data_IF_927173253408
#
_entry.id   IF_927173253408
#
_cell.length_a   1.000
_cell.length_b   1.000
_cell.length_c   1.000
_cell.angle_alpha   90.00
_cell.angle_beta   90.00
_cell.angle_gamma   90.00
#
_symmetry.space_group_name_H-M   'P 1'
#
loop_
_entity.id
_entity.type
_entity.pdbx_description
1 polymer ?
#
# COMPACT_ATOMS: atom_id res chain seq x y z
N UNK A 1 -9.90 -3.30 -53.67
CA UNK A 1 -9.49 -3.20 -52.89
C UNK A 1 -10.94 -4.28 -52.06
N UNK A 2 -11.16 -5.26 -51.40
CA UNK A 2 -11.96 -5.46 -50.82
C UNK A 2 -12.25 -4.48 -49.66
N UNK A 3 -13.52 -4.15 -49.12
CA UNK A 3 -13.86 -3.72 -47.93
C UNK A 3 -13.49 -4.79 -46.59
N UNK A 4 -12.34 -3.96 -45.76
CA UNK A 4 -11.64 -4.51 -44.78
C UNK A 4 -13.01 -4.77 -43.40
N UNK A 5 -14.08 -4.04 -43.71
CA UNK A 5 -14.90 -4.45 -42.87
C UNK A 5 -15.62 -5.93 -43.39
N UNK A 6 -16.45 -6.23 -44.34
CA UNK A 6 -17.01 -7.01 -45.20
C UNK A 6 -15.97 -8.54 -44.98
N UNK A 7 -14.89 -8.41 -44.93
CA UNK A 7 -13.30 -9.30 -44.73
C UNK A 7 -13.32 -9.87 -43.08
N UNK A 8 -13.76 -8.77 -42.60
CA UNK A 8 -13.89 -9.28 -40.89
C UNK A 8 -14.72 -9.92 -40.39
N UNK A 9 -15.64 -9.22 -40.86
CA UNK A 9 -17.30 -10.02 -40.06
C UNK A 9 -17.47 -10.95 -40.94
N UNK A 10 -17.03 -11.94 -42.38
CA UNK A 10 -16.94 -12.85 -43.01
C UNK A 10 -15.90 -14.37 -42.29
N UNK A 11 -14.99 -13.35 -41.63
CA UNK A 11 -13.62 -14.02 -41.22
C UNK A 11 -13.70 -14.49 -39.61
N UNK A 12 -14.76 -13.46 -38.60
CA UNK A 12 -15.13 -13.66 -37.16
C UNK A 12 -16.04 -15.18 -36.79
N UNK A 13 -16.25 -15.41 -35.98
CA UNK A 13 -16.98 -16.24 -35.05
C UNK A 13 -18.00 -16.11 -34.10
N UNK A 14 -18.89 -16.44 -33.66
CA UNK A 14 -19.86 -16.40 -32.59
C UNK A 14 -19.21 -17.22 -31.48
N UNK A 15 -18.49 -16.52 -29.99
CA UNK A 15 -18.54 -17.12 -28.75
C UNK A 15 -19.12 -17.10 -27.71
N UNK A 16 -19.58 -18.11 -27.26
CA UNK A 16 -19.98 -17.83 -25.54
C UNK A 16 -19.01 -17.83 -24.64
N UNK A 17 -18.88 -16.11 -23.85
CA UNK A 17 -18.75 -15.90 -22.38
C UNK A 17 -19.12 -15.97 -21.32
N UNK A 18 -19.14 -16.33 -20.65
CA UNK A 18 -20.02 -16.12 -19.38
C UNK A 18 -21.58 -15.71 -19.41
N UNK A 19 -22.09 -16.22 -20.43
CA UNK A 19 -23.80 -16.55 -20.51
C UNK A 19 -24.14 -15.28 -21.86
N UNK A 20 -22.79 -14.60 -22.42
CA UNK A 20 -22.68 -13.24 -23.15
C UNK A 20 -22.39 -13.75 -24.98
N UNK A 21 -23.13 -13.49 -25.95
CA UNK A 21 -22.21 -13.72 -27.20
C UNK A 21 -21.34 -12.68 -27.03
N UNK A 22 -20.39 -13.53 -28.41
CA UNK A 22 -19.23 -11.93 -28.27
C UNK A 22 -18.72 -12.68 -30.23
N UNK A 23 -18.54 -11.59 -30.93
CA UNK A 23 -18.26 -11.54 -32.14
C UNK A 23 -16.55 -11.45 -31.76
N UNK A 24 -15.89 -12.70 -32.31
CA UNK A 24 -14.61 -12.62 -32.43
C UNK A 24 -13.51 -13.03 -33.44
N UNK A 25 -12.54 -12.29 -33.69
CA UNK A 25 -11.80 -12.99 -34.66
C UNK A 25 -10.53 -14.13 -34.30
N UNK A 26 -10.57 -15.27 -34.98
CA UNK A 26 -9.68 -15.83 -34.61
C UNK A 26 -7.88 -15.47 -34.98
N UNK A 27 -6.97 -15.60 -34.42
CA UNK A 27 -5.45 -14.92 -34.36
C UNK A 27 -5.06 -15.47 -36.44
N UNK A 28 -5.70 -16.94 -36.58
CA UNK A 28 -5.13 -17.03 -38.14
C UNK A 28 -5.52 -16.70 -39.03
N UNK A 29 -7.21 -16.23 -38.49
CA UNK A 29 -8.09 -15.44 -39.57
C UNK A 29 -7.54 -13.72 -39.59
N UNK A 30 -6.96 -13.15 -38.41
CA UNK A 30 -5.93 -11.71 -38.58
C UNK A 30 -5.22 -12.13 -38.82
N UNK A 31 -4.36 -12.79 -39.34
CA UNK A 31 -3.28 -13.30 -40.01
C UNK A 31 -3.07 -13.23 -41.43
N UNK A 32 -4.16 -14.15 -42.20
CA UNK A 32 -4.64 -14.17 -43.16
C UNK A 32 -5.14 -12.89 -43.87
N UNK A 33 -6.08 -12.10 -43.10
CA UNK A 33 -6.41 -10.78 -43.27
C UNK A 33 -5.44 -9.86 -43.77
N UNK A 34 -4.19 -9.70 -42.50
CA UNK A 34 -3.11 -8.54 -42.54
C UNK A 34 -2.26 -8.94 -43.62
N UNK A 35 -1.95 -10.71 -43.63
CA UNK A 35 -1.13 -10.82 -45.23
C UNK A 35 -1.84 -9.99 -47.09
N UNK A 36 -3.27 -10.71 -46.43
CA UNK A 36 -4.22 -10.89 -48.19
C UNK A 36 -4.07 -9.09 -48.08
N UNK A 37 -4.40 -8.12 -46.88
CA UNK A 37 -4.77 -6.49 -47.44
C UNK A 37 -3.15 -5.66 -47.28
N UNK A 38 -2.26 -6.53 -46.89
CA UNK A 38 -0.81 -6.23 -47.21
C UNK A 38 -1.28 -4.92 -45.83
N UNK A 39 -1.61 -5.34 -45.09
CA UNK A 39 -1.67 -4.48 -43.77
C UNK A 39 -0.97 -5.03 -42.58
N UNK A 40 -0.41 -4.50 -41.67
CA UNK A 40 0.05 -4.81 -39.93
C UNK A 40 -1.06 -5.43 -39.48
N UNK A 41 -0.52 -6.58 -38.54
CA UNK A 41 -1.49 -7.31 -37.51
C UNK A 41 -2.37 -6.34 -36.28
N UNK A 42 -1.23 -4.98 -36.30
CA UNK A 42 -2.33 -4.05 -35.04
C UNK A 42 -3.56 -3.48 -35.94
N UNK A 43 -2.75 -3.02 -37.33
CA UNK A 43 -4.57 -2.52 -38.14
C UNK A 43 -5.53 -3.52 -38.48
N UNK A 44 -5.54 -4.68 -38.95
CA UNK A 44 -6.41 -5.00 -38.56
C UNK A 44 -7.30 -5.54 -37.36
N UNK A 45 -6.67 -5.75 -36.30
CA UNK A 45 -6.81 -5.89 -34.93
C UNK A 45 -7.37 -4.75 -34.55
N UNK A 46 -6.94 -3.42 -34.40
CA UNK A 46 -7.73 -2.26 -34.98
C UNK A 46 -8.82 -2.26 -35.06
N UNK A 47 -9.02 -1.90 -36.38
CA UNK A 47 -10.15 -2.20 -37.32
C UNK A 47 -11.41 -3.14 -36.71
N UNK A 48 -10.61 -4.66 -36.35
CA UNK A 48 -11.80 -5.72 -35.77
C UNK A 48 -12.21 -5.00 -34.69
N UNK A 49 -11.91 -4.48 -33.77
CA UNK A 49 -12.48 -4.08 -32.50
C UNK A 49 -13.32 -2.07 -32.60
N UNK A 50 -12.58 -1.50 -33.66
CA UNK A 50 -13.70 -0.41 -34.07
C UNK A 50 -15.17 -1.29 -34.55
N UNK A 51 -15.03 -2.40 -35.48
CA UNK A 51 -16.32 -2.87 -35.64
C UNK A 51 -17.10 -3.72 -34.68
N UNK A 52 -16.59 -3.74 -33.12
CA UNK A 52 -17.06 -4.98 -32.48
C UNK A 52 -16.91 -5.86 -32.47
N UNK A 53 -16.02 -6.22 -32.99
CA UNK A 53 -15.25 -7.69 -33.62
C UNK A 53 -14.04 -7.62 -32.50
N UNK A 54 -13.47 -8.94 -31.57
CA UNK A 54 -12.99 -9.11 -30.65
C UNK A 54 -11.68 -9.71 -31.04
N UNK A 55 -10.35 -9.42 -31.24
CA UNK A 55 -9.03 -10.68 -31.53
C UNK A 55 -9.28 -11.11 -30.35
N UNK A 56 -9.26 -12.60 -31.20
CA UNK A 56 -9.42 -13.62 -29.75
C UNK A 56 -8.48 -13.96 -28.95
N UNK A 57 -7.51 -13.32 -28.55
CA UNK A 57 -6.39 -13.08 -28.27
C UNK A 57 -6.91 -11.99 -26.33
N UNK A 58 -7.44 -11.31 -27.24
CA UNK A 58 -8.20 -10.14 -26.07
C UNK A 58 -9.25 -11.09 -25.47
N UNK A 59 -10.09 -11.63 -25.87
CA UNK A 59 -11.11 -12.26 -25.34
C UNK A 59 -11.33 -12.38 -23.91
N UNK A 60 -10.35 -12.87 -23.20
CA UNK A 60 -10.57 -12.62 -21.75
C UNK A 60 -10.55 -11.28 -20.85
N UNK A 61 -10.01 -10.04 -21.28
CA UNK A 61 -10.01 -8.97 -21.18
C UNK A 61 -11.23 -8.68 -21.60
N UNK A 62 -12.56 -8.28 -22.21
CA UNK A 62 -13.48 -7.49 -22.62
C UNK A 62 -14.32 -7.39 -21.19
N UNK A 63 -14.53 -8.52 -20.61
CA UNK A 63 -15.47 -7.98 -19.05
C UNK A 63 -14.97 -7.18 -18.55
N UNK A 64 -13.01 -6.79 -17.92
CA UNK A 64 -12.73 -5.76 -17.46
C UNK A 64 -12.65 -4.56 -18.22
N UNK A 65 -11.89 -4.91 -19.21
CA UNK A 65 -11.35 -3.24 -20.12
C UNK A 65 -13.00 -2.90 -21.21
N UNK A 66 -13.38 -3.53 -21.56
CA UNK A 66 -14.27 -3.25 -23.04
C UNK A 66 -13.41 -3.43 -24.27
N UNK A 67 -14.58 -3.68 -25.37
CA UNK A 67 -13.93 -3.53 -26.35
C UNK A 67 -12.96 -2.07 -26.57
N UNK A 68 -13.36 -0.68 -25.90
CA UNK A 68 -13.13 0.21 -25.87
C UNK A 68 -11.78 0.49 -24.95
N UNK A 69 -11.75 -0.05 -23.87
CA UNK A 69 -10.70 -0.24 -23.19
C UNK A 69 -9.55 -0.80 -24.12
N UNK A 70 -9.73 -2.16 -24.55
CA UNK A 70 -8.55 -3.02 -25.45
C UNK A 70 -8.48 -1.86 -26.64
N UNK A 71 -9.53 -1.13 -27.24
CA UNK A 71 -8.79 -0.29 -28.41
C UNK A 71 -7.69 0.93 -28.20
N UNK A 72 -8.11 1.46 -26.44
CA UNK A 72 -6.77 2.16 -26.06
C UNK A 72 -5.48 1.68 -26.15
N UNK A 73 -6.17 0.35 -25.34
CA UNK A 73 -4.44 -0.20 -24.79
C UNK A 73 -3.86 -0.11 -26.80
N UNK A 74 -4.36 -0.74 -27.46
CA UNK A 74 -3.56 -1.11 -28.75
C UNK A 74 -3.47 -0.32 -29.69
N UNK A 75 -4.13 1.49 -28.98
CA UNK A 75 -3.49 2.53 -29.77
C UNK A 75 -2.27 3.56 -28.88
N UNK A 76 -2.06 2.93 -27.60
CA UNK A 76 -0.91 3.34 -26.47
C UNK A 76 0.17 3.03 -27.12
N UNK A 77 1.03 3.67 -26.42
CA UNK A 77 2.62 3.69 -26.37
C UNK A 77 2.94 4.06 -24.76
N UNK A 78 3.88 2.78 -24.61
CA UNK A 78 4.22 2.64 -22.89
C UNK A 78 5.79 2.47 -23.23
N UNK A 79 6.67 3.51 -22.50
CA UNK A 79 7.96 3.41 -22.25
C UNK A 79 8.09 2.80 -21.17
N UNK A 80 9.33 1.56 -21.39
CA UNK A 80 9.50 0.77 -19.89
C UNK A 80 11.09 1.53 -19.94
N UNK A 81 11.50 1.82 -18.92
CA UNK A 81 13.18 2.24 -18.78
C UNK A 81 13.83 0.79 -17.56
N UNK A 82 14.59 0.27 -17.85
CA UNK A 82 14.81 -0.59 -17.62
C UNK A 82 14.09 -2.45 -17.35
N UNK A 83 15.22 -2.88 -18.24
CA UNK A 83 14.40 -4.65 -18.88
C UNK A 83 14.93 -5.52 -17.72
N UNK A 84 15.35 -5.52 -17.13
CA UNK A 84 15.41 -6.27 -15.68
C UNK A 84 14.37 -7.01 -15.10
N UNK A 85 14.65 -7.39 -13.55
CA UNK A 85 13.66 -8.56 -13.19
C UNK A 85 12.26 -7.60 -12.96
N UNK A 86 11.99 -6.38 -13.20
CA UNK A 86 10.60 -5.58 -13.23
C UNK A 86 10.21 -5.54 -14.04
N UNK A 87 11.45 -4.88 -15.50
CA UNK A 87 10.29 -4.41 -16.37
C UNK A 87 10.53 -5.65 -17.48
N UNK A 88 11.06 -6.37 -17.33
CA UNK A 88 10.85 -7.78 -18.54
C UNK A 88 9.81 -8.56 -18.37
N UNK A 89 9.06 -8.32 -16.96
CA UNK A 89 7.91 -8.99 -16.34
C UNK A 89 6.91 -8.09 -16.86
N UNK A 90 7.18 -6.93 -16.86
CA UNK A 90 6.03 -5.52 -17.31
C UNK A 90 6.14 -5.71 -18.99
N UNK A 91 7.19 -5.98 -19.66
CA UNK A 91 6.78 -5.88 -21.13
C UNK A 91 5.91 -7.16 -21.57
N UNK A 92 6.45 -8.05 -21.36
CA UNK A 92 5.58 -9.48 -20.89
C UNK A 92 4.04 -9.41 -20.83
N UNK A 93 3.99 -8.84 -19.70
CA UNK A 93 2.22 -8.32 -19.27
C UNK A 93 1.50 -7.70 -19.99
N UNK A 94 2.35 -6.20 -20.65
CA UNK A 94 1.77 -5.42 -21.31
C UNK A 94 1.50 -5.49 -22.78
N UNK A 95 2.42 -6.91 -23.16
CA UNK A 95 1.70 -7.39 -24.80
C UNK A 95 1.16 -8.13 -24.84
N UNK A 96 1.13 -9.09 -23.74
CA UNK A 96 -0.32 -9.83 -23.75
C UNK A 96 -1.74 -9.35 -23.32
N UNK A 97 -1.50 -7.93 -22.93
CA UNK A 97 -2.39 -6.86 -22.90
C UNK A 97 -3.11 -5.96 -24.13
N UNK A 98 -2.07 -6.27 -24.55
CA UNK A 98 -2.03 -5.59 -26.48
C UNK A 98 -1.57 -4.07 -26.44
N UNK A 99 -0.86 -4.12 -25.29
CA UNK A 99 -0.48 -2.50 -25.40
C UNK A 99 0.28 -2.05 -27.04
N UNK A 100 -0.29 -0.94 -27.73
CA UNK A 100 -0.11 -1.04 -29.01
C UNK A 100 1.65 -1.13 -29.51
N UNK A 101 2.34 0.03 -28.60
CA UNK A 101 3.70 0.01 -28.77
C UNK A 101 3.94 0.07 -27.68
N UNK A 102 5.69 -0.33 -27.54
CA UNK A 102 6.36 -0.54 -26.68
C UNK A 102 7.74 0.10 -26.49
N UNK A 103 8.28 0.67 -25.86
CA UNK A 103 9.69 1.46 -26.12
C UNK A 103 10.48 1.18 -24.81
N UNK A 104 11.46 0.64 -25.31
CA UNK A 104 12.22 -0.07 -24.38
C UNK A 104 13.40 -0.03 -24.28
N UNK A 105 13.90 0.65 -22.65
CA UNK A 105 15.16 1.44 -22.62
C UNK A 105 15.95 0.84 -21.67
N UNK A 106 16.77 0.12 -21.80
CA UNK A 106 18.13 -0.28 -21.21
C UNK A 106 19.66 -0.85 -21.96
N UNK A 107 20.61 -0.35 -21.03
CA UNK A 107 21.73 -0.40 -21.94
C UNK A 107 22.81 -1.63 -21.48
N UNK A 108 21.97 -2.22 -20.35
CA UNK A 108 22.72 -3.59 -20.11
C UNK A 108 22.38 -5.04 -21.35
N UNK A 109 23.64 -5.74 -20.85
CA UNK A 109 23.76 -7.01 -21.61
C UNK A 109 23.14 -7.76 -20.22
N UNK A 110 22.46 -9.49 -20.16
CA UNK A 110 22.36 -10.47 -19.60
C UNK A 110 23.79 -10.94 -18.70
N UNK A 111 23.59 -11.26 -17.73
CA UNK A 111 24.91 -11.67 -16.70
C UNK A 111 24.25 -13.29 -15.84
N UNK A 112 25.27 -13.56 -15.51
CA UNK A 112 24.51 -14.76 -14.99
C UNK A 112 24.07 -14.71 -13.12
N UNK A 113 24.27 -13.53 -12.78
CA UNK A 113 23.35 -13.33 -11.54
C UNK A 113 22.28 -13.11 -12.03
N UNK A 114 21.54 -12.67 -13.31
CA UNK A 114 20.32 -12.39 -13.62
C UNK A 114 19.14 -13.43 -13.29
N UNK A 115 19.63 -14.77 -13.89
CA UNK A 115 19.18 -15.90 -14.38
C UNK A 115 17.99 -16.33 -13.21
N UNK A 116 18.43 -15.74 -11.67
CA UNK A 116 17.52 -15.98 -10.43
C UNK A 116 16.16 -15.14 -10.74
N UNK A 117 16.08 -14.33 -11.24
CA UNK A 117 14.95 -13.43 -11.31
C UNK A 117 14.56 -12.71 -12.41
N UNK A 118 15.02 -12.67 -13.82
CA UNK A 118 14.92 -11.70 -14.94
C UNK A 118 14.21 -12.91 -16.20
N UNK A 119 13.10 -12.82 -16.13
CA UNK A 119 12.21 -13.66 -16.60
C UNK A 119 12.77 -13.82 -18.10
N UNK A 120 13.37 -13.10 -18.51
CA UNK A 120 13.85 -12.89 -20.25
C UNK A 120 15.20 -13.41 -20.21
N UNK A 121 15.92 -13.61 -18.82
CA UNK A 121 17.24 -14.05 -19.57
C UNK A 121 17.36 -15.75 -19.12
N UNK A 122 17.70 -16.31 -19.74
CA UNK A 122 18.30 -17.53 -19.83
C UNK A 122 19.47 -17.93 -20.23
N UNK A 123 19.76 -19.35 -19.54
CA UNK A 123 21.65 -19.94 -19.90
C UNK A 123 21.96 -19.22 -21.48
N UNK A 124 21.08 -19.44 -22.58
CA UNK A 124 21.06 -18.63 -23.67
C UNK A 124 21.41 -17.55 -24.59
N UNK A 125 20.72 -16.66 -23.31
CA UNK A 125 20.71 -14.97 -23.75
C UNK A 125 22.13 -14.12 -22.95
N UNK A 126 22.74 -15.14 -22.14
CA UNK A 126 24.25 -14.44 -21.55
C UNK A 126 24.51 -13.51 -22.37
N UNK A 127 24.93 -12.44 -22.09
CA UNK A 127 25.52 -11.36 -22.71
C UNK A 127 24.68 -10.88 -23.80
N UNK A 128 23.55 -11.14 -23.75
CA UNK A 128 22.46 -10.70 -24.93
C UNK A 128 22.28 -9.18 -24.72
N UNK A 129 22.29 -8.00 -25.08
CA UNK A 129 21.35 -6.85 -25.03
C UNK A 129 19.75 -7.26 -24.07
N UNK A 130 19.50 -6.63 -23.29
CA UNK A 130 18.23 -7.06 -22.42
C UNK A 130 17.09 -6.81 -23.27
N UNK A 131 17.13 -5.55 -23.99
CA UNK A 131 15.99 -4.82 -24.55
C UNK A 131 15.95 -5.70 -26.02
N UNK A 132 16.70 -6.33 -26.81
CA UNK A 132 16.76 -7.48 -27.56
C UNK A 132 16.38 -8.41 -27.25
N UNK A 133 16.18 -9.28 -25.75
CA UNK A 133 15.76 -10.45 -25.28
C UNK A 133 14.30 -9.91 -25.61
N UNK A 134 14.07 -8.76 -24.91
CA UNK A 134 12.39 -8.15 -25.01
C UNK A 134 11.81 -8.19 -26.12
N UNK A 135 12.56 -7.81 -27.29
CA UNK A 135 12.33 -7.66 -28.40
C UNK A 135 11.06 -8.87 -28.85
N UNK A 136 12.44 -10.37 -29.18
CA UNK A 136 12.20 -10.98 -29.26
C UNK A 136 11.16 -12.08 -28.77
N UNK A 137 11.06 -11.31 -27.56
CA UNK A 137 9.93 -11.85 -27.03
C UNK A 137 8.68 -11.73 -26.96
N UNK A 138 8.60 -10.11 -27.26
CA UNK A 138 7.11 -9.81 -27.58
C UNK A 138 6.68 -10.24 -28.78
N UNK A 139 7.50 -10.58 -29.63
CA UNK A 139 7.32 -10.23 -31.32
C UNK A 139 7.17 -12.29 -30.95
N UNK A 140 7.44 -12.91 -30.18
CA UNK A 140 6.86 -14.68 -29.78
C UNK A 140 4.99 -14.44 -29.35
N UNK A 141 4.77 -13.51 -28.75
CA UNK A 141 3.56 -13.58 -27.60
C UNK A 141 2.47 -12.54 -28.65
N UNK A 142 2.65 -11.30 -29.54
CA UNK A 142 1.56 -10.77 -29.85
C UNK A 142 2.67 -9.83 -30.98
N UNK A 143 2.12 -10.17 -32.17
CA UNK A 143 2.60 -9.86 -33.87
C UNK A 143 2.03 -8.28 -33.72
N UNK A 144 0.75 -8.09 -33.02
CA UNK A 144 0.23 -6.74 -33.38
C UNK A 144 1.22 -5.12 -32.22
N UNK A 145 1.52 -5.96 -31.62
CA UNK A 145 2.76 -4.97 -30.27
C UNK A 145 3.66 -4.49 -31.61
N UNK A 146 4.07 -3.14 -31.45
CA UNK A 146 5.12 -2.51 -31.83
C UNK A 146 6.43 -2.42 -30.45
N UNK A 147 7.53 -2.46 -31.31
CA UNK A 147 8.67 -2.66 -30.20
C UNK A 147 9.94 -1.86 -30.56
N UNK A 148 9.67 -0.63 -29.91
CA UNK A 148 11.37 0.29 -30.36
C UNK A 148 12.36 0.01 -28.81
N UNK A 149 13.32 -0.51 -29.58
CA UNK A 149 14.51 -0.63 -28.43
C UNK A 149 15.31 0.29 -28.39
N UNK A 150 15.98 0.82 -27.35
CA UNK A 150 16.87 1.64 -27.36
C UNK A 150 18.08 1.21 -26.20
N UNK A 151 18.86 0.40 -26.48
CA UNK A 151 20.32 -0.35 -26.17
C UNK A 151 21.05 0.91 -25.63
N UNK A 152 20.77 1.75 -24.49
CA UNK A 152 21.37 2.85 -24.02
C UNK A 152 20.69 3.05 -22.94
N UNK A 153 21.41 3.53 -22.13
CA UNK A 153 21.37 4.24 -20.16
C UNK A 153 20.10 5.98 -20.48
N UNK A 154 19.07 5.52 -19.65
CA UNK A 154 18.85 7.21 -19.57
C UNK A 154 19.92 8.38 -19.03
N UNK A 155 19.42 9.26 -19.44
CA UNK A 155 20.06 10.28 -19.46
C UNK A 155 19.75 11.35 -19.23
N UNK A 156 19.86 12.78 -18.66
CA UNK A 156 19.13 13.83 -18.96
C UNK A 156 18.68 14.66 -19.95
N UNK A 157 20.36 14.35 -21.21
CA UNK A 157 20.12 14.58 -22.51
C UNK A 157 18.98 13.80 -22.99
N UNK A 158 19.14 12.76 -23.44
CA UNK A 158 18.85 11.92 -23.84
C UNK A 158 17.06 11.45 -23.51
N UNK A 159 16.72 11.70 -22.67
CA UNK A 159 15.55 11.10 -21.91
C UNK A 159 14.22 12.46 -22.54
N UNK A 160 14.07 12.99 -23.27
CA UNK A 160 12.77 13.42 -23.91
C UNK A 160 12.63 13.48 -25.39
N UNK A 161 13.99 12.28 -25.68
CA UNK A 161 13.99 11.94 -27.56
C UNK A 161 13.53 10.43 -27.29
N UNK A 162 13.79 9.66 -25.86
CA UNK A 162 13.47 8.28 -25.82
C UNK A 162 12.14 7.91 -25.24
N UNK A 163 11.52 9.26 -24.38
CA UNK A 163 10.08 9.30 -23.52
C UNK A 163 9.28 10.18 -24.11
N UNK A 164 9.56 10.27 -25.80
CA UNK A 164 8.53 11.12 -26.20
C UNK A 164 7.53 10.43 -27.24
N UNK A 165 6.41 10.97 -26.39
CA UNK A 165 5.22 10.15 -27.27
C UNK A 165 4.50 9.05 -26.61
N UNK A 166 5.13 8.43 -25.58
CA UNK A 166 4.99 7.60 -24.34
C UNK A 166 3.62 8.62 -23.64
N UNK A 167 2.14 7.40 -23.54
CA UNK A 167 1.12 7.89 -23.14
C UNK A 167 1.39 7.45 -21.13
N UNK A 168 2.21 6.67 -21.05
CA UNK A 168 2.77 6.07 -19.72
C UNK A 168 4.37 5.89 -20.04
N UNK A 169 5.01 6.40 -19.12
CA UNK A 169 5.89 5.42 -18.50
C UNK A 169 6.15 4.60 -17.03
N UNK A 170 7.20 3.66 -17.33
CA UNK A 170 7.72 2.43 -16.50
C UNK A 170 8.55 2.56 -15.87
N UNK A 171 8.89 3.05 -14.56
CA UNK A 171 9.85 3.01 -14.00
C UNK A 171 10.74 1.30 -13.29
N UNK A 172 11.29 1.14 -14.25
CA UNK A 172 12.18 -0.40 -13.85
C UNK A 172 13.59 -0.42 -13.56
N UNK A 173 13.83 0.69 -13.04
CA UNK A 173 15.18 1.21 -12.70
C UNK A 173 15.49 1.01 -11.44
N UNK A 174 17.06 0.39 -10.95
CA UNK A 174 17.38 -0.16 -9.60
C UNK A 174 18.53 0.59 -8.97
N UNK A 175 18.53 1.85 -9.30
CA UNK A 175 18.97 2.98 -8.57
C UNK A 175 18.29 4.26 -8.57
N UNK A 176 18.20 4.95 -7.54
CA UNK A 176 17.47 6.40 -7.19
C UNK A 176 18.13 7.33 -7.83
N UNK A 177 19.19 7.80 -7.77
CA UNK A 177 19.43 8.69 -9.01
C UNK A 177 19.05 8.54 -10.46
N UNK A 178 18.69 7.78 -11.56
CA UNK A 178 18.23 7.54 -12.34
C UNK A 178 16.74 7.41 -12.56
N UNK A 179 15.77 7.12 -11.34
CA UNK A 179 14.45 7.13 -11.25
C UNK A 179 14.40 8.97 -10.90
N UNK A 180 15.14 9.61 -10.06
CA UNK A 180 14.57 10.99 -10.24
C UNK A 180 14.94 11.68 -11.90
N UNK A 181 15.70 11.37 -12.60
CA UNK A 181 15.89 11.54 -13.90
C UNK A 181 14.58 11.47 -14.69
N UNK A 182 14.47 10.06 -14.69
CA UNK A 182 12.76 9.65 -15.20
C UNK A 182 12.02 10.16 -14.75
N UNK A 183 11.54 10.18 -13.86
CA UNK A 183 10.98 11.37 -12.82
C UNK A 183 10.18 13.30 -13.65
N UNK A 184 11.44 13.47 -13.92
CA UNK A 184 11.69 14.76 -14.02
C UNK A 184 11.39 15.02 -15.79
N UNK A 185 11.72 13.66 -16.39
CA UNK A 185 11.22 13.91 -18.24
C UNK A 185 10.28 13.85 -17.87
N UNK A 186 9.48 12.84 -17.25
CA UNK A 186 7.92 12.49 -17.19
C UNK A 186 7.30 13.69 -16.93
N UNK A 187 7.22 14.31 -15.61
CA UNK A 187 7.23 15.38 -15.28
C UNK A 187 6.73 16.33 -16.73
N UNK A 188 8.18 16.62 -17.26
CA UNK A 188 7.93 17.72 -17.90
C UNK A 188 7.77 17.10 -19.42
N UNK A 189 7.42 16.30 -19.81
CA UNK A 189 6.88 15.98 -21.24
C UNK A 189 4.94 15.52 -21.03
N UNK A 190 4.54 15.76 -19.41
CA UNK A 190 3.40 15.80 -18.91
C UNK A 190 3.03 14.15 -19.12
N UNK A 191 3.76 13.16 -18.97
CA UNK A 191 3.65 11.43 -19.20
C UNK A 191 3.74 11.47 -17.41
N UNK A 192 2.33 10.50 -17.55
CA UNK A 192 2.46 9.95 -15.94
C UNK A 192 3.37 8.89 -15.86
N UNK A 193 3.38 8.71 -14.83
CA UNK A 193 4.78 7.62 -14.26
C UNK A 193 4.27 6.15 -13.47
N UNK A 194 4.73 5.35 -13.69
CA UNK A 194 4.33 4.41 -12.68
C UNK A 194 5.94 3.44 -12.19
N UNK A 195 6.04 3.57 -10.34
CA UNK A 195 6.90 3.72 -10.46
C UNK A 195 7.10 2.55 -9.68
N UNK A 196 7.81 1.71 -9.56
CA UNK A 196 7.90 0.26 -8.85
C UNK A 196 10.14 0.27 -8.31
N UNK A 197 9.81 -0.32 -7.11
CA UNK A 197 10.87 -0.31 -6.10
C UNK A 197 10.74 -1.63 -5.13
N UNK A 198 11.71 -2.17 -4.94
CA UNK A 198 11.91 -3.52 -4.26
C UNK A 198 13.18 -3.79 -3.76
N UNK A 199 13.12 -4.37 -2.54
CA UNK A 199 14.51 -4.77 -1.23
C UNK A 199 13.89 -5.89 -0.91
N UNK A 200 14.96 -7.29 -1.01
CA UNK A 200 14.17 -8.51 -0.01
C UNK A 200 13.17 -8.82 -0.25
N UNK A 201 12.05 -9.15 0.31
CA UNK A 201 10.76 -9.38 0.44
C UNK A 201 9.70 -8.22 0.21
N UNK A 202 10.36 -6.71 0.71
CA UNK A 202 9.74 -5.61 0.35
C UNK A 202 9.68 -4.83 -1.42
N UNK A 203 8.24 -4.99 -1.47
CA UNK A 203 7.98 -4.03 -2.73
C UNK A 203 7.48 -2.93 -2.74
N UNK A 204 7.29 -1.96 -3.19
CA UNK A 204 6.77 -0.87 -3.64
C UNK A 204 6.48 -0.12 -4.75
N UNK A 205 4.49 -0.13 -5.20
CA UNK A 205 4.22 0.71 -6.27
C UNK A 205 3.27 1.64 -6.05
N UNK A 206 3.43 2.74 -6.75
CA UNK A 206 3.29 4.39 -6.98
C UNK A 206 3.07 4.54 -8.35
N UNK A 207 2.09 5.57 -8.44
CA UNK A 207 1.51 6.42 -9.37
C UNK A 207 1.72 7.70 -9.49
N UNK A 208 2.32 7.89 -10.19
CA UNK A 208 2.85 10.15 -10.55
C UNK A 208 2.83 10.63 -11.50
N UNK A 209 1.52 11.62 -11.20
CA UNK A 209 1.11 12.43 -11.73
C UNK A 209 1.99 13.61 -12.36
N UNK A 210 2.25 13.99 -13.55
CA UNK A 210 2.86 15.53 -13.65
C UNK A 210 2.62 16.70 -12.35
N UNK A 211 1.38 16.63 -12.08
CA UNK A 211 1.49 17.67 -10.99
C UNK A 211 1.64 16.59 -9.68
N UNK A 212 1.74 15.83 -9.61
CA UNK A 212 2.14 15.12 -8.30
C UNK A 212 3.55 15.53 -7.50
N UNK A 213 3.54 15.48 -5.96
CA UNK A 213 4.81 15.95 -5.63
C UNK A 213 5.98 15.26 -6.00
N UNK A 214 5.46 13.62 -6.40
CA UNK A 214 6.40 12.70 -6.88
C UNK A 214 7.71 12.05 -6.23
N UNK A 215 8.56 11.36 -6.36
CA UNK A 215 9.77 10.20 -5.23
C UNK A 215 10.60 11.27 -4.44
N UNK A 216 10.06 12.56 -4.59
CA UNK A 216 10.72 13.16 -3.28
C UNK A 216 9.73 13.69 -2.03
N UNK A 217 8.60 13.21 -2.08
CA UNK A 217 7.82 12.78 -1.17
C UNK A 217 8.42 11.17 -0.45
N UNK A 218 8.71 10.51 -1.38
CA UNK A 218 8.78 8.83 -0.77
C UNK A 218 10.03 8.83 -0.12
N UNK A 219 10.84 9.64 -0.80
CA UNK A 219 12.26 9.04 -0.53
C UNK A 219 13.47 10.92 -0.22
N UNK A 220 12.65 11.76 0.04
CA UNK A 220 13.28 12.72 0.13
C UNK A 220 13.83 13.84 -0.82
N UNK A 221 14.70 14.96 -0.51
CA UNK A 221 15.29 15.71 -1.71
C UNK A 221 16.29 14.91 -2.57
N UNK A 222 16.43 14.98 -3.75
CA UNK A 222 17.51 14.26 -4.46
C UNK A 222 18.94 14.84 -3.70
N UNK A 223 19.94 13.29 -3.59
CA UNK A 223 20.77 13.52 -2.80
C UNK A 223 20.82 13.26 -1.00
N UNK A 224 19.54 12.92 -0.61
CA UNK A 224 19.28 12.86 0.76
C UNK A 224 19.92 11.39 0.80
N UNK A 225 19.94 10.48 0.02
CA UNK A 225 20.65 9.11 0.02
C UNK A 225 21.10 8.95 -1.05
N UNK A 226 22.54 7.92 -1.28
CA UNK A 226 23.08 7.93 -2.61
C UNK A 226 22.73 6.30 -3.16
N UNK A 227 22.24 5.42 -2.37
CA UNK A 227 21.95 4.51 -2.44
C UNK A 227 20.68 3.38 -1.58
N UNK A 228 19.95 2.92 -2.27
CA UNK A 228 18.66 1.93 -1.83
C UNK A 228 19.54 0.82 -0.84
N UNK A 229 18.28 0.52 -0.11
CA UNK A 229 19.28 -0.32 1.47
C UNK A 229 19.29 -2.35 0.20
N UNK A 230 18.78 -2.03 -1.10
CA UNK A 230 18.98 -3.02 -1.75
C UNK A 230 20.21 -4.08 -1.93
N UNK A 231 21.64 -3.18 -1.67
CA UNK A 231 22.64 -3.92 -2.05
C UNK A 231 22.82 -5.27 -0.91
N UNK A 232 22.27 -4.58 0.34
CA UNK A 232 22.49 -5.79 0.96
C UNK A 232 21.82 -7.01 1.39
N UNK A 233 20.21 -6.64 1.20
CA UNK A 233 19.02 -7.57 0.88
C UNK A 233 19.18 -8.98 -0.12
N UNK A 234 19.83 -8.44 -1.09
CA UNK A 234 19.68 -9.03 -2.28
C UNK A 234 18.39 -9.15 -3.07
N UNK A 235 17.59 -9.88 -3.86
CA UNK A 235 16.26 -9.34 -4.77
C UNK A 235 15.78 -11.09 -4.57
N UNK A 236 14.81 -11.89 -4.29
CA UNK A 236 14.45 -13.11 -4.65
C UNK A 236 13.60 -12.80 -5.61
N UNK A 237 13.20 -14.01 -6.11
CA UNK A 237 12.71 -14.40 -8.18
C UNK A 237 11.28 -13.66 -7.68
N UNK A 238 10.79 -13.93 -6.53
CA UNK A 238 9.28 -13.46 -6.22
C UNK A 238 8.79 -12.11 -6.60
N UNK A 239 9.75 -11.42 -5.52
CA UNK A 239 9.65 -9.89 -5.05
C UNK A 239 9.30 -9.23 -6.40
N UNK A 240 10.26 -8.82 -7.13
CA UNK A 240 9.94 -8.65 -8.64
C UNK A 240 8.99 -8.66 -9.50
N UNK A 241 8.51 -9.85 -9.63
CA UNK A 241 7.29 -10.44 -10.10
C UNK A 241 5.95 -9.77 -9.47
N UNK A 242 5.99 -9.27 -7.94
CA UNK A 242 4.73 -9.15 -7.61
C UNK A 242 4.97 -7.49 -8.13
N UNK A 243 5.80 -6.98 -7.99
CA UNK A 243 5.86 -5.39 -8.18
C UNK A 243 5.73 -5.29 -9.51
N UNK A 244 6.16 -6.18 -10.43
CA UNK A 244 6.15 -5.83 -11.49
C UNK A 244 4.45 -5.58 -12.25
N UNK A 245 3.93 -7.35 -11.53
CA UNK A 245 2.33 -7.64 -11.77
C UNK A 245 1.44 -6.15 -11.23
N UNK A 246 1.47 -5.42 -10.34
CA UNK A 246 0.92 -4.45 -9.85
C UNK A 246 1.53 -3.02 -11.45
N UNK A 247 2.72 -3.15 -11.46
CA UNK A 247 3.08 -1.88 -11.99
C UNK A 247 2.52 -1.87 -13.43
N UNK A 248 2.03 -3.18 -14.05
CA UNK A 248 1.33 -3.49 -15.66
C UNK A 248 0.13 -3.29 -14.95
N UNK A 249 -0.55 -3.47 -13.99
CA UNK A 249 -2.07 -3.30 -13.69
C UNK A 249 -2.13 -1.47 -13.96
N UNK A 250 -1.28 -0.59 -13.24
CA UNK A 250 -1.18 0.54 -13.21
C UNK A 250 -1.43 1.22 -14.55
N UNK A 251 -0.22 0.29 -15.73
CA UNK A 251 -0.48 1.08 -16.95
C UNK A 251 -1.97 0.70 -17.34
N UNK A 252 -2.35 -0.16 -16.96
CA UNK A 252 -4.03 -0.78 -18.13
C UNK A 252 -4.70 0.84 -17.42
N UNK A 253 -4.74 0.58 -15.66
CA UNK A 253 -5.61 1.35 -15.40
C UNK A 253 -5.34 2.50 -16.07
N UNK A 254 -4.08 3.49 -16.20
CA UNK A 254 -4.12 4.90 -16.54
C UNK A 254 -4.39 5.22 -18.07
N UNK A 255 -4.26 3.74 -18.57
CA UNK A 255 -4.88 3.93 -20.57
C UNK A 255 -6.44 3.70 -20.66
N UNK A 256 -6.96 2.83 -19.78
CA UNK A 256 -7.86 2.22 -20.28
C UNK A 256 -9.36 3.06 -18.87
N UNK A 257 -8.54 3.61 -17.86
CA UNK A 257 -9.58 4.19 -17.00
C UNK A 257 -10.47 2.85 -16.10
N UNK A 258 -10.14 1.86 -16.22
CA UNK A 258 -10.73 0.70 -15.59
C UNK A 258 -10.27 0.51 -14.17
N UNK A 259 -10.14 0.99 -13.67
CA UNK A 259 -10.37 0.79 -11.72
C UNK A 259 -9.64 2.37 -11.66
N UNK A 260 -8.66 2.43 -10.51
CA UNK A 260 -8.53 3.59 -9.44
C UNK A 260 -6.72 3.48 -9.35
N UNK A 261 -5.79 4.14 -10.48
CA UNK A 261 -4.65 4.24 -9.99
C UNK A 261 -4.30 4.37 -8.96
N UNK A 262 -2.82 4.09 -8.20
CA UNK A 262 -2.19 4.53 -7.04
C UNK A 262 -1.73 5.75 -7.13
N UNK A 263 -2.36 6.70 -7.22
CA UNK A 263 -2.18 8.25 -7.05
C UNK A 263 -2.31 8.53 -6.02
N UNK A 264 -1.06 9.13 -5.00
CA UNK A 264 -1.23 9.83 -4.17
C UNK A 264 -1.26 8.03 -3.14
N UNK A 265 -0.99 7.36 -3.53
CA UNK A 265 -1.20 5.86 -2.76
C UNK A 265 0.09 4.67 -3.14
N UNK A 266 0.58 4.93 -1.77
CA UNK A 266 1.79 3.89 -1.94
C UNK A 266 1.53 2.53 -1.44
N UNK A 267 1.27 1.54 -2.83
CA UNK A 267 1.26 -0.07 -2.30
C UNK A 267 2.50 -0.51 -1.45
N UNK A 268 2.20 -1.14 -0.28
CA UNK A 268 3.43 -1.21 0.05
C UNK A 268 3.47 -2.67 0.68
N UNK A 269 4.43 -3.93 -0.18
CA UNK A 269 4.39 -5.11 0.23
C UNK A 269 5.47 -5.95 0.78
N UNK A 270 4.72 -6.15 1.65
CA UNK A 270 5.95 -7.26 2.94
C UNK A 270 5.45 -8.30 2.22
N UNK A 271 6.40 -9.49 1.64
CA UNK A 271 6.40 -10.98 1.35
C UNK A 271 6.68 -11.76 2.45
N UNK A 272 7.87 -10.99 3.57
CA UNK A 272 8.28 -12.28 4.36
C UNK A 272 6.94 -11.98 5.74
N UNK A 273 6.28 -10.96 6.13
CA UNK A 273 5.14 -11.20 6.66
C UNK A 273 3.51 -11.64 6.21
N UNK A 274 3.76 -11.76 4.17
CA UNK A 274 2.30 -12.16 3.57
C UNK A 274 1.43 -11.00 4.24
N UNK A 275 1.83 -9.37 3.78
CA UNK A 275 0.98 -8.41 4.29
C UNK A 275 1.13 -7.34 2.54
N UNK A 276 0.28 -6.92 2.94
CA UNK A 276 -0.16 -5.62 1.49
C UNK A 276 -1.05 -4.24 2.37
N UNK A 277 -0.29 -3.16 2.36
CA UNK A 277 -0.83 -1.96 2.99
C UNK A 277 -0.85 -1.15 1.54
N UNK A 278 -1.51 -0.04 1.65
CA UNK A 278 -1.84 1.12 0.69
C UNK A 278 -1.60 2.76 2.31
N UNK A 279 -0.77 2.76 1.97
CA UNK A 279 -0.48 4.25 2.59
C UNK A 279 -0.47 5.40 1.88
N UNK A 280 -1.89 6.50 2.02
CA UNK A 280 -1.92 7.65 1.58
C UNK A 280 -0.75 8.96 1.40
N UNK A 281 -0.25 9.34 0.19
CA UNK A 281 0.54 10.06 0.55
C UNK A 281 0.14 11.38 0.26
N UNK A 282 0.65 12.66 1.28
CA UNK A 282 0.62 13.96 1.13
C UNK A 282 -1.06 14.37 1.82
N UNK A 283 -1.14 14.09 3.05
CA UNK A 283 -1.62 14.65 4.00
C UNK A 283 -0.74 14.70 5.06
N UNK A 284 0.64 14.66 5.00
CA UNK A 284 1.71 15.49 5.90
C UNK A 284 1.40 16.67 6.23
N UNK A 285 1.41 17.13 4.79
CA UNK A 285 1.49 18.38 4.87
C UNK A 285 -0.18 19.48 4.72
N UNK A 286 -0.99 18.86 4.88
CA UNK A 286 -2.87 19.79 5.19
C UNK A 286 -3.08 19.15 6.01
N UNK A 287 -3.04 17.56 7.25
CA UNK A 287 -3.78 17.50 8.06
C UNK A 287 -2.75 18.57 9.43
N UNK A 288 -1.54 19.22 9.17
CA UNK A 288 -1.26 19.42 9.95
C UNK A 288 -1.39 21.44 10.24
N UNK A 289 -2.09 21.47 8.89
CA UNK A 289 -2.34 23.26 8.69
C UNK A 289 -3.83 23.45 8.45
N UNK A 290 -4.71 22.21 8.11
CA UNK A 290 -5.72 22.57 8.23
C UNK A 290 -7.14 21.20 9.25
N UNK A 291 -5.93 20.86 10.23
CA UNK A 291 -6.63 20.23 11.58
C UNK A 291 -6.25 21.69 12.34
N UNK A 292 -6.42 22.99 12.26
CA UNK A 292 -6.83 23.91 12.94
C UNK A 292 -9.05 23.62 12.57
N UNK A 293 -9.32 22.58 12.24
CA UNK A 293 -10.42 22.66 12.35
C UNK A 293 -10.73 20.98 12.28
N UNK A 294 -10.62 20.49 13.73
CA UNK A 294 -11.64 19.24 14.29
C UNK A 294 -11.93 18.09 13.10
N UNK A 295 -10.39 16.64 13.23
CA UNK A 295 -10.96 15.56 13.62
C UNK A 295 -10.07 15.50 14.68
N UNK A 296 -10.27 15.54 15.90
CA UNK A 296 -9.87 14.84 17.43
C UNK A 296 -9.21 13.23 17.16
N UNK A 297 -7.62 13.08 17.59
CA UNK A 297 -7.73 11.43 17.27
C UNK A 297 -8.39 10.75 18.41
N UNK A 298 -7.95 9.58 18.48
CA UNK A 298 -8.48 8.15 19.41
C UNK A 298 -8.65 9.18 21.23
N UNK A 299 -9.82 9.11 21.87
CA UNK A 299 -9.73 9.73 22.89
C UNK A 299 -9.09 9.01 23.48
N UNK A 300 -8.40 9.33 24.52
CA UNK A 300 -7.82 8.54 25.43
C UNK A 300 -8.27 8.53 27.12
N UNK A 301 -8.38 7.63 27.88
CA UNK A 301 -8.75 7.78 29.39
C UNK A 301 -7.96 6.65 30.18
N UNK A 302 -7.83 6.82 31.16
CA UNK A 302 -6.68 6.07 32.35
C UNK A 302 -7.77 5.91 33.74
N UNK A 303 -7.51 4.13 33.88
CA UNK A 303 -8.05 3.69 34.87
C UNK A 303 -7.15 3.27 36.04
N UNK A 304 -7.43 4.52 37.09
CA UNK A 304 -6.68 4.60 38.11
C UNK A 304 -7.15 4.10 39.60
N UNK A 305 -6.22 3.04 40.21
CA UNK A 305 -6.75 2.61 41.44
C UNK A 305 -5.29 1.71 41.99
N UNK A 306 -5.54 1.73 43.39
CA UNK A 306 -4.65 0.90 44.27
C UNK A 306 -4.60 -0.79 43.70
N UNK A 307 -3.63 -1.45 43.85
CA UNK A 307 -3.43 -3.01 43.20
C UNK A 307 -4.49 -3.37 43.94
N UNK A 308 -5.18 -4.54 43.22
CA UNK A 308 -6.30 -5.13 43.32
C UNK A 308 -7.97 -4.28 43.51
N UNK A 309 -7.82 -3.40 43.34
CA UNK A 309 -9.12 -2.36 43.12
C UNK A 309 -10.46 -2.66 41.87
N UNK A 310 -10.06 -4.13 41.18
CA UNK A 310 -11.13 -4.47 39.88
C UNK A 310 -11.23 -3.76 39.43
N UNK A 311 -9.77 -2.94 38.24
CA UNK A 311 -9.68 -2.06 37.05
C UNK A 311 -9.70 -3.22 36.17
N UNK A 312 -9.46 -4.42 36.06
CA UNK A 312 -9.18 -5.36 34.83
C UNK A 312 -10.79 -5.56 34.38
N UNK A 313 -11.36 -6.34 35.53
CA UNK A 313 -12.51 -6.70 35.40
C UNK A 313 -13.41 -5.66 35.09
N UNK A 314 -13.40 -4.35 35.23
CA UNK A 314 -14.61 -3.12 35.42
C UNK A 314 -14.14 -2.92 33.96
N UNK A 315 -12.79 -2.32 33.42
CA UNK A 315 -12.31 -2.74 32.09
C UNK A 315 -12.91 -3.96 31.00
N UNK A 316 -12.82 -4.82 31.38
CA UNK A 316 -13.83 -6.25 30.46
C UNK A 316 -15.08 -5.62 30.04
N UNK A 317 -15.89 -5.65 31.18
CA UNK A 317 -16.87 -5.09 31.28
C UNK A 317 -17.16 -3.78 30.11
N UNK A 318 -16.64 -2.59 30.67
CA UNK A 318 -16.91 -1.36 29.68
C UNK A 318 -16.15 -2.00 28.30
N UNK A 319 -15.25 -2.33 27.92
CA UNK A 319 -14.94 -2.29 26.63
C UNK A 319 -15.97 -3.62 25.89
N UNK A 320 -16.87 -4.44 26.64
CA UNK A 320 -18.04 -5.62 25.65
C UNK A 320 -19.31 -4.45 25.86
N UNK A 321 -19.62 -3.59 26.75
CA UNK A 321 -20.43 -2.48 26.75
C UNK A 321 -20.31 -0.86 25.72
N UNK A 322 -19.09 -0.73 25.38
CA UNK A 322 -18.55 -0.15 24.40
C UNK A 322 -18.67 -0.24 22.81
N UNK A 323 -18.09 -2.00 22.78
CA UNK A 323 -18.10 -2.38 21.50
C UNK A 323 -19.29 -2.81 20.93
N UNK A 324 -20.32 -3.35 21.65
CA UNK A 324 -21.55 -3.74 21.71
C UNK A 324 -22.23 -2.33 21.06
N UNK A 325 -22.33 -1.19 21.57
CA UNK A 325 -22.53 0.20 21.02
C UNK A 325 -21.73 0.06 19.64
N UNK A 326 -21.00 0.00 19.10
CA UNK A 326 -20.36 0.07 17.60
C UNK A 326 -19.12 0.62 17.64
N UNK A 327 -18.68 1.62 18.92
CA UNK A 327 -16.97 1.79 19.31
C UNK A 327 -16.13 0.89 19.06
N UNK A 328 -15.09 1.02 18.25
CA UNK A 328 -13.63 0.33 18.05
C UNK A 328 -13.03 0.77 19.42
N UNK A 329 -12.62 0.44 20.57
CA UNK A 329 -11.64 0.38 21.80
C UNK A 329 -10.77 -1.07 21.66
N UNK A 330 -9.63 0.22 22.18
CA UNK A 330 -8.33 -0.32 22.44
C UNK A 330 -8.18 -0.26 23.77
N UNK A 331 -7.55 -1.30 24.38
CA UNK A 331 -6.68 -1.62 25.86
C UNK A 331 -5.42 -1.57 26.14
N UNK A 332 -5.05 -0.81 26.98
CA UNK A 332 -3.33 -0.72 27.41
C UNK A 332 -3.11 -0.95 28.19
N UNK A 333 -2.23 -1.51 29.07
CA UNK A 333 -2.09 -1.86 30.53
C UNK A 333 -0.50 -1.12 30.90
N UNK A 334 -0.47 -0.40 31.70
CA UNK A 334 1.26 0.87 32.13
C UNK A 334 0.99 0.32 33.10
N UNK A 335 2.35 -0.51 33.47
CA UNK A 335 2.90 -1.32 34.78
C UNK A 335 4.24 -0.67 34.96
N UNK A 336 4.66 -0.06 36.14
CA UNK A 336 6.08 0.76 36.55
C UNK A 336 7.13 -0.95 37.23
N UNK A 337 6.30 -1.79 36.80
CA UNK A 337 7.23 -2.78 36.94
C UNK A 337 7.52 -3.94 35.51
N UNK A 338 8.90 -3.82 35.00
CA UNK A 338 8.80 -4.65 33.92
C UNK A 338 8.98 -6.13 33.83
N UNK A 339 7.81 -6.55 34.10
CA UNK A 339 7.62 -8.00 33.85
C UNK A 339 5.90 -7.97 33.38
N UNK A 340 5.32 -7.24 32.08
CA UNK A 340 4.47 -7.82 31.61
C UNK A 340 4.65 -8.51 30.59
N UNK A 341 4.94 -9.73 30.69
CA UNK A 341 4.91 -11.23 29.66
C UNK A 341 6.11 -11.88 29.57
N UNK A 342 7.68 -11.33 30.21
CA UNK A 342 8.84 -12.16 29.89
C UNK A 342 8.96 -13.38 31.09
N UNK A 343 8.83 -14.67 30.12
CA UNK A 343 9.51 -15.66 30.66
C UNK A 343 10.19 -16.56 29.68
N UNK A 344 11.04 -16.74 28.41
CA UNK A 344 11.80 -17.05 28.64
C UNK A 344 13.36 -15.74 28.15
N UNK A 345 13.90 -14.94 29.31
CA UNK A 345 14.20 -15.49 30.48
C UNK A 345 15.82 -15.27 30.19
N UNK A 346 16.49 -14.22 29.15
CA UNK A 346 18.23 -13.59 29.04
C UNK A 346 18.14 -13.12 27.96
N UNK A 347 18.02 -13.21 26.83
CA UNK A 347 18.27 -12.62 25.60
C UNK A 347 18.34 -11.37 25.21
N UNK A 348 16.59 -10.82 25.15
CA UNK A 348 16.25 -9.78 25.09
C UNK A 348 16.81 -8.63 26.27
N UNK A 349 16.75 -8.81 27.40
CA UNK A 349 17.61 -7.83 27.89
C UNK A 349 19.26 -7.55 27.82
N UNK A 350 19.59 -8.60 27.33
CA UNK A 350 21.15 -8.97 27.10
C UNK A 350 21.32 -8.08 26.17
N UNK A 351 20.29 -8.34 24.75
CA UNK A 351 20.62 -7.19 23.58
C UNK A 351 20.22 -5.96 24.19
N UNK A 352 19.31 -5.08 25.09
CA UNK A 352 19.29 -4.31 25.44
C UNK A 352 20.10 -3.81 26.16
N UNK A 353 21.23 -4.46 27.04
CA UNK A 353 22.10 -3.96 28.21
C UNK A 353 23.08 -3.93 27.03
N UNK A 354 23.12 -4.27 25.90
CA UNK A 354 24.27 -4.76 24.67
C UNK A 354 24.33 -3.19 23.60
N UNK A 355 23.17 -2.42 24.43
CA UNK A 355 22.88 -1.25 23.46
C UNK A 355 21.72 -1.26 22.34
N UNK A 356 20.71 -2.00 22.24
CA UNK A 356 20.01 -1.89 21.25
C UNK A 356 18.92 -1.18 21.60
N UNK A 357 18.27 -0.12 20.88
CA UNK A 357 17.05 0.92 20.69
C UNK A 357 16.08 0.01 21.16
N UNK A 358 15.37 -0.89 19.91
CA UNK A 358 14.66 -1.57 20.50
C UNK A 358 15.03 -3.19 20.24
N UNK A 359 13.61 -3.95 20.66
CA UNK A 359 13.57 -5.15 20.88
C UNK A 359 12.28 -5.94 20.40
N UNK A 360 11.86 -6.80 19.60
CA UNK A 360 10.75 -7.22 19.18
C UNK A 360 11.01 -9.02 19.90
N UNK A 361 9.57 -9.39 19.86
CA UNK A 361 9.44 -10.58 19.88
C UNK A 361 8.46 -11.15 18.99
N UNK A 362 9.31 -11.89 17.95
CA UNK A 362 7.88 -12.18 16.80
C UNK A 362 7.78 -13.66 16.85
N UNK A 363 6.56 -13.94 16.99
CA UNK A 363 5.84 -15.42 17.17
C UNK A 363 5.11 -15.43 16.28
N UNK A 364 4.79 -16.44 15.57
CA UNK A 364 3.49 -17.18 14.49
C UNK A 364 2.18 -16.87 15.23
N UNK A 365 2.00 -16.52 16.72
CA UNK A 365 0.49 -16.26 17.38
C UNK A 365 0.54 -14.91 18.35
N UNK A 366 1.78 -14.07 18.03
CA UNK A 366 1.92 -13.30 19.02
C UNK A 366 3.58 -12.05 18.58
N UNK A 367 3.01 -11.16 18.50
CA UNK A 367 4.04 -10.13 18.28
C UNK A 367 4.20 -9.06 19.07
N UNK A 368 5.35 -8.94 19.93
CA UNK A 368 5.25 -7.59 20.87
C UNK A 368 6.62 -6.91 20.57
N UNK A 369 6.61 -5.92 20.29
CA UNK A 369 7.28 -4.83 20.57
C UNK A 369 7.89 -4.21 21.86
N UNK A 370 9.04 -4.29 22.11
CA UNK A 370 10.02 -3.43 23.57
C UNK A 370 11.03 -2.35 22.95
N UNK A 371 10.14 -1.03 23.19
CA UNK A 371 10.72 0.52 23.19
C UNK A 371 11.25 1.05 24.83
N UNK A 372 12.27 1.07 24.62
CA UNK A 372 12.35 2.77 25.52
C UNK A 372 11.49 4.00 25.38
N UNK A 373 11.01 4.10 26.17
CA UNK A 373 9.99 5.38 25.81
C UNK A 373 9.99 6.40 27.32
N UNK A 374 10.04 7.62 27.25
CA UNK A 374 9.98 8.35 28.42
C UNK A 374 8.22 8.58 28.48
N UNK A 375 7.32 8.37 29.86
CA UNK A 375 6.17 8.63 29.57
C UNK A 375 5.91 9.53 28.62
N UNK A 376 6.13 11.13 28.73
CA UNK A 376 5.80 11.73 28.11
C UNK A 376 5.63 11.27 26.18
N UNK A 377 6.61 10.50 26.14
CA UNK A 377 6.83 9.86 24.43
C UNK A 377 5.42 8.70 24.35
N UNK A 378 5.54 7.82 25.08
CA UNK A 378 4.72 7.05 25.62
C UNK A 378 2.81 7.56 25.35
N UNK A 379 2.83 8.93 25.95
CA UNK A 379 0.95 9.32 25.84
C UNK A 379 1.15 9.65 24.18
N UNK A 380 2.27 10.10 23.80
CA UNK A 380 1.77 10.29 22.33
C UNK A 380 1.22 9.49 21.16
N UNK A 381 2.65 8.45 21.42
CA UNK A 381 2.43 7.10 20.44
C UNK A 381 1.62 5.95 20.41
N UNK A 382 0.53 6.17 21.73
CA UNK A 382 -0.61 5.51 21.65
C UNK A 382 -1.87 6.02 20.83
N UNK A 383 -1.60 7.12 20.21
CA UNK A 383 -2.61 7.76 19.02
C UNK A 383 -2.39 6.99 17.82
N UNK A 384 -0.63 7.25 17.91
CA UNK A 384 -0.11 6.20 16.47
C UNK A 384 -0.33 4.88 16.49
N UNK A 385 -0.24 4.25 17.44
CA UNK A 385 -0.52 2.84 16.79
C UNK A 385 -1.79 2.18 17.21
N UNK A 386 -2.61 3.08 17.19
CA UNK A 386 -3.98 2.55 17.44
C UNK A 386 -5.20 3.34 16.21
N UNK A 387 -4.23 3.44 14.57
CA UNK A 387 -5.41 4.08 13.91
C UNK A 387 -6.65 3.57 13.72
N UNK A 388 -8.04 4.75 13.94
CA UNK A 388 -9.26 4.46 13.31
C UNK A 388 -9.80 3.88 15.03
N UNK A 389 -9.27 3.87 15.23
CA UNK A 389 -10.14 3.57 17.01
C UNK A 389 -10.27 4.59 17.82
N UNK A 390 -11.95 4.16 18.19
CA UNK A 390 -12.65 5.90 18.65
C UNK A 390 -12.03 6.35 20.12
N UNK A 391 -11.58 4.94 21.09
CA UNK A 391 -11.51 5.48 22.62
C UNK A 391 -10.40 4.12 22.97
N UNK A 392 -9.54 4.68 23.40
CA UNK A 392 -8.38 4.15 24.40
C UNK A 392 -8.39 4.02 25.63
N UNK A 393 -8.77 3.02 26.09
CA UNK A 393 -8.33 2.34 28.19
C UNK A 393 -7.25 2.22 28.13
N UNK A 394 -6.39 2.87 28.80
CA UNK A 394 -5.26 2.79 29.68
C UNK A 394 -5.79 2.16 31.41
N UNK A 395 -5.54 0.90 31.12
CA UNK A 395 -5.26 0.25 32.90
C UNK A 395 -3.89 1.03 33.58
N UNK A 396 -4.10 2.07 34.39
CA UNK A 396 -3.16 1.99 35.19
C UNK A 396 -2.85 4.11 34.87
N UNK A 397 -1.63 4.34 34.85
CA UNK A 397 -0.91 5.64 34.54
C UNK A 397 -1.18 6.68 35.63
N UNK A 398 -0.88 6.61 36.38
CA UNK A 398 -1.15 7.52 37.60
C UNK A 398 -0.87 9.06 37.07
N UNK A 399 0.14 9.13 36.69
CA UNK A 399 1.45 10.03 36.47
C UNK A 399 0.90 10.78 34.82
N UNK A 400 0.05 10.06 34.05
CA UNK A 400 -0.28 10.58 32.75
C UNK A 400 -0.82 11.67 32.39
N UNK A 401 -0.74 11.87 30.88
CA UNK A 401 -1.27 13.50 30.36
C UNK A 401 -2.70 13.28 30.33
N UNK A 402 -3.83 12.03 30.75
CA UNK A 402 -4.92 11.51 30.16
C UNK A 402 -5.89 11.79 31.25
N UNK A 403 -6.77 12.25 31.15
CA UNK A 403 -8.05 12.12 31.76
C UNK A 403 -8.26 10.85 32.53
N UNK A 404 -8.68 10.81 33.73
CA UNK A 404 -8.44 9.68 34.91
C UNK A 404 -9.62 9.41 35.39
N UNK A 405 -10.65 8.36 35.53
CA UNK A 405 -11.72 7.79 35.94
C UNK A 405 -11.13 6.98 37.07
N UNK A 406 -11.14 7.44 38.37
CA UNK A 406 -10.92 6.80 40.04
C UNK A 406 -11.67 5.56 40.03
N UNK A 407 -11.08 4.52 40.48
CA UNK A 407 -11.61 3.18 40.85
C UNK A 407 -11.47 2.95 42.54
N UNK A 408 -12.34 3.06 43.45
CA UNK A 408 -12.32 2.70 44.52
C UNK A 408 -13.71 1.70 44.69
N UNK A 409 -12.91 0.61 45.67
CA UNK A 409 -13.72 -0.42 46.61
C UNK A 409 -13.68 -0.46 47.99
N UNK A 410 -14.60 -0.04 48.75
CA UNK A 410 -14.40 0.20 50.17
C UNK A 410 -14.09 -1.40 50.90
N UNK A 411 -12.86 -1.50 51.43
CA UNK A 411 -12.80 -2.90 52.07
C UNK A 411 -11.87 -3.69 51.17
N UNK A 412 -11.60 -3.57 49.86
CA UNK A 412 -11.19 -4.19 49.10
C UNK A 412 -9.85 -3.24 48.25
N UNK A 413 -9.61 -2.20 48.68
CA UNK A 413 -8.28 -1.32 47.98
C UNK A 413 -8.86 0.10 48.95
N UNK A 414 -7.40 0.53 48.76
CA UNK A 414 -7.10 1.73 49.78
C UNK A 414 -7.63 2.84 48.99
N UNK A 415 -8.25 3.95 49.27
CA UNK A 415 -8.10 5.30 48.50
C UNK A 415 -6.71 6.00 47.92
N UNK A 416 -6.57 6.38 46.34
CA UNK A 416 -5.35 7.22 46.20
C UNK A 416 -5.39 8.35 46.53
N UNK A 417 -4.35 8.95 47.45
CA UNK A 417 -3.87 9.96 48.74
C UNK A 417 -2.65 10.53 47.93
N UNK A 418 -3.13 11.97 47.33
CA UNK A 418 -3.73 12.39 47.17
C UNK A 418 -4.55 12.04 45.90
N UNK A 419 -6.33 12.30 45.77
CA UNK A 419 -6.42 11.49 44.03
C UNK A 419 -5.87 12.74 43.21
N UNK A 420 -5.53 11.84 41.92
CA UNK A 420 -5.31 12.67 40.45
C UNK A 420 -6.28 13.69 40.15
N UNK A 421 -5.24 14.37 39.84
CA UNK A 421 -5.95 16.13 39.50
C UNK A 421 -7.18 16.41 38.73
N UNK A 422 -6.64 15.49 37.40
CA UNK A 422 -7.59 15.13 36.38
C UNK A 422 -8.59 14.19 36.27
N UNK A 423 -9.07 14.08 37.62
CA UNK A 423 -10.56 12.94 37.45
C UNK A 423 -11.38 13.86 37.14
N UNK A 424 -11.72 12.82 36.26
CA UNK A 424 -13.02 13.29 35.55
C UNK A 424 -14.08 12.12 36.00
N UNK A 425 -14.17 10.70 36.93
CA UNK A 425 -14.96 10.26 37.49
C UNK A 425 -15.21 9.43 38.42
N UNK A 426 -15.31 8.54 39.25
CA UNK A 426 -15.26 7.96 40.33
C UNK A 426 -15.96 6.47 39.93
N UNK A 427 -15.57 5.39 40.23
CA UNK A 427 -15.93 4.18 39.87
C UNK A 427 -15.73 2.96 41.52
N UNK A 428 -17.12 2.56 41.66
CA UNK A 428 -17.14 1.63 42.63
C UNK A 428 -18.01 2.07 44.15
N UNK A 429 -17.45 2.27 44.92
CA UNK A 429 -18.37 2.68 46.34
C UNK A 429 -18.60 3.95 46.63
N UNK A 430 -18.85 4.93 45.69
CA UNK A 430 -19.14 6.35 45.55
C UNK A 430 -19.09 7.11 47.17
N UNK A 431 -19.85 6.78 48.06
CA UNK A 431 -20.28 7.01 49.17
C UNK A 431 -19.01 6.91 50.11
N UNK A 432 -18.09 6.09 49.81
CA UNK A 432 -17.05 5.79 50.84
C UNK A 432 -15.84 6.36 49.99
N UNK A 433 -15.62 6.76 48.82
CA UNK A 433 -14.48 7.16 47.90
C UNK A 433 -14.99 8.75 48.42
N UNK A 434 -16.01 9.76 48.68
CA UNK A 434 -16.09 10.97 48.99
C UNK A 434 -15.91 11.02 49.95
N UNK A 435 -16.07 9.97 51.25
CA UNK A 435 -15.67 10.72 52.97
C UNK A 435 -14.22 10.04 52.73
N UNK A 436 -13.23 9.25 52.19
CA UNK A 436 -12.16 8.96 51.95
C UNK A 436 -10.99 10.52 51.40
N UNK A 437 -12.18 11.58 51.08
CA UNK A 437 -11.47 12.45 50.08
C UNK A 437 -11.18 12.39 49.20
N UNK A 438 -11.75 11.58 48.23
CA UNK A 438 -11.94 11.90 46.67
C UNK A 438 -13.09 13.07 46.24
N UNK A 439 -12.67 13.07 44.83
CA UNK A 439 -13.82 14.39 44.65
C UNK A 439 -15.18 14.34 44.78
N UNK A 440 -15.65 15.13 45.39
CA UNK A 440 -16.91 14.86 45.72
C UNK A 440 -17.64 15.52 44.79
N UNK A 441 -17.08 16.41 43.74
CA UNK A 441 -17.76 17.29 42.44
C UNK A 441 -17.65 16.33 40.86
N UNK A 442 -17.38 15.25 41.05
CA UNK A 442 -17.05 14.30 39.69
C UNK A 442 -18.41 13.60 40.05
N UNK A 443 -18.78 13.28 38.96
CA UNK A 443 -19.89 11.98 38.76
C UNK A 443 -19.15 10.64 39.11
N UNK A 444 -20.24 10.28 40.13
CA UNK A 444 -19.83 8.47 40.51
C UNK A 444 -20.46 7.41 39.83
N UNK A 445 -19.99 6.56 39.46
CA UNK A 445 -20.44 5.31 38.88
C UNK A 445 -20.30 4.42 39.76
N UNK A 446 -21.58 3.24 40.45
CA UNK A 446 -21.72 1.83 40.97
C UNK A 446 -21.05 1.00 40.13
N UNK A 447 -20.70 0.09 40.72
CA UNK A 447 -19.82 -1.05 39.94
C UNK A 447 -20.90 -1.61 39.21
N UNK A 448 -21.92 -1.97 39.16
CA UNK A 448 -23.12 -1.96 38.45
C UNK A 448 -23.53 -1.14 37.51
N UNK A 449 -22.69 0.07 37.57
CA UNK A 449 -23.19 0.91 36.77
C UNK A 449 -22.84 1.41 34.97
N UNK A 450 -22.14 0.40 34.70
CA UNK A 450 -20.88 -0.13 33.76
C UNK A 450 -21.75 1.05 32.29
N UNK A 451 -22.96 0.70 32.04
CA UNK A 451 -23.71 1.01 30.70
C UNK A 451 -23.59 2.88 30.96
N UNK A 452 -23.95 2.90 31.85
CA UNK A 452 -23.98 4.89 31.96
C UNK A 452 -23.20 5.25 32.41
N UNK A 453 -21.37 4.63 32.96
CA UNK A 453 -20.19 4.92 32.49
C UNK A 453 -19.85 5.08 31.27
N UNK A 454 -20.16 3.88 30.31
CA UNK A 454 -20.04 4.05 29.08
C UNK A 454 -20.34 5.23 28.25
N UNK A 455 -21.82 5.39 28.45
CA UNK A 455 -22.62 6.42 27.85
C UNK A 455 -21.84 7.95 28.56
N UNK A 456 -21.11 7.70 29.93
CA UNK A 456 -20.64 9.53 30.07
C UNK A 456 -19.17 9.42 29.22
N UNK A 457 -18.54 8.37 28.95
CA UNK A 457 -17.83 8.70 28.35
C UNK A 457 -17.77 9.10 26.66
N UNK A 458 -18.87 8.33 26.07
CA UNK A 458 -19.03 8.72 25.36
C UNK A 458 -20.01 9.90 24.94
N UNK A 459 -20.20 10.73 25.51
CA UNK A 459 -20.63 11.88 25.93
C UNK A 459 -19.08 13.03 26.20
N UNK A 460 -18.53 12.67 27.00
CA UNK A 460 -17.29 13.17 27.56
C UNK A 460 -16.51 13.94 26.41
N UNK A 461 -16.42 12.61 25.67
CA UNK A 461 -15.28 12.71 24.15
C UNK A 461 -15.95 12.88 23.04
N UNK A 462 -17.21 12.74 23.44
CA UNK A 462 -17.74 12.95 21.46
C UNK A 462 -17.56 11.87 20.91
N UNK A 463 -17.93 10.87 21.17
CA UNK A 463 -17.16 9.38 20.24
C UNK A 463 -18.98 8.66 20.09
N UNK A 464 -18.87 7.92 19.52
CA UNK A 464 -20.05 7.03 19.04
C UNK A 464 -21.19 7.98 18.75
N UNK A 465 -22.23 7.55 17.98
CA UNK A 465 -23.53 8.36 16.95
C UNK A 465 -24.37 9.10 17.42
N UNK A 466 -24.29 10.60 17.39
CA UNK A 466 -24.89 11.54 17.63
C UNK A 466 -23.90 12.70 17.18
N UNK A 467 -23.38 12.75 15.64
CA UNK A 467 -23.20 13.73 15.05
C UNK A 467 -24.10 14.28 14.26
N UNK A 468 -25.55 15.01 14.66
CA UNK A 468 -26.04 16.07 14.19
C UNK A 468 -25.65 17.53 14.65
#
# INVERSE_FOLDING_TARGET
>A
MTDLSVDLAAASQRVQVGGREFCVLPQAAAEKLAKGSQRSRREVERAALTAGIIPGRYLRNVGTVGISGQLRLLNATVAVVGCGGLGGLVVELLARMGVGTLVLVDGDVFEDNNLNRQLLCTEADLGKPKVMAAYERVLAINAAVEVRCHETRLTKENAAFLLGGADVVVDALDNLPSRFVLERAARRLQIPLVHGAIAGFLGQVLTIYPDDPGLAELYGPEGSRERGVEVETGNPAATPALVAAYQAQEVVKILTGAGEPLRRRLLYIDSAGGEVYTLNLGERGKEEQKAAGTRQGPAVVSFVGTSGSGKTTLLVELITALTRRGLKVAAVKHSHEENAGDAPGKDTQRLKQAGAEGVALLTPARTALFYPLADEEAGARLTDWFPGVDLILVEGWKHGPFPRVLVFRAGVSEPLSPPPPDTIAVVGDVAAARAAGLPADRPGFGWEEVEELGEFLMRTFRVGAGQN
#
